data_IF_459740868710
#
_entry.id   IF_459740868710
#
_cell.length_a   1.000
_cell.length_b   1.000
_cell.length_c   1.000
_cell.angle_alpha   90.00
_cell.angle_beta   90.00
_cell.angle_gamma   90.00
#
_symmetry.space_group_name_H-M   'P 1'
#
loop_
_entity.id
_entity.type
_entity.pdbx_description
1 polymer ?
#
# COMPACT_ATOMS: atom_id res chain seq x y z
N UNK A 1 22.54 5.35 19.77
CA UNK A 1 22.70 5.80 17.96
C UNK A 1 21.69 7.17 18.04
N UNK A 2 22.44 8.34 17.76
CA UNK A 2 21.39 9.39 16.95
C UNK A 2 20.08 9.35 16.62
N UNK A 3 19.03 10.08 17.71
CA UNK A 3 17.57 9.70 17.46
C UNK A 3 16.86 10.94 16.13
N UNK A 4 17.78 10.96 15.26
CA UNK A 4 17.18 12.12 14.68
C UNK A 4 15.79 11.56 13.30
N UNK A 5 14.87 12.33 13.48
CA UNK A 5 13.83 12.49 12.95
C UNK A 5 13.66 13.09 11.72
N UNK A 6 13.04 12.60 10.77
CA UNK A 6 13.36 13.01 9.04
C UNK A 6 11.96 13.70 8.90
N UNK A 7 11.99 15.06 8.25
CA UNK A 7 10.75 16.06 7.58
C UNK A 7 10.79 15.86 6.23
N UNK A 8 10.07 15.90 5.68
CA UNK A 8 10.06 16.02 4.40
C UNK A 8 9.66 16.96 3.83
N UNK A 9 10.52 17.90 2.97
CA UNK A 9 10.33 18.94 2.61
C UNK A 9 9.75 19.24 0.56
N UNK A 10 8.95 20.04 -0.09
CA UNK A 10 8.76 20.15 -1.55
C UNK A 10 8.66 21.85 -1.25
N UNK A 11 9.21 22.43 -2.50
CA UNK A 11 9.41 23.65 -2.88
C UNK A 11 8.10 23.81 -3.93
N UNK A 12 7.85 24.93 -3.96
CA UNK A 12 6.89 25.33 -5.64
C UNK A 12 7.98 25.26 -6.48
N UNK A 13 7.10 25.61 -7.80
CA UNK A 13 7.90 25.56 -9.19
C UNK A 13 8.67 26.95 -9.04
N UNK A 14 7.99 28.35 -8.55
CA UNK A 14 8.62 29.14 -8.37
C UNK A 14 9.46 29.65 -7.37
N UNK A 15 9.70 28.39 -6.00
CA UNK A 15 10.59 28.59 -4.93
C UNK A 15 9.66 29.52 -3.55
N UNK A 16 8.09 30.27 -3.77
CA UNK A 16 7.65 30.82 -3.12
C UNK A 16 7.31 30.54 -2.03
N UNK A 17 6.74 29.00 -2.15
CA UNK A 17 6.02 28.26 -1.15
C UNK A 17 6.72 26.82 -0.43
N UNK A 18 7.33 26.66 0.83
CA UNK A 18 7.86 25.47 0.64
C UNK A 18 7.00 24.68 1.94
N UNK A 19 6.96 23.69 1.31
CA UNK A 19 6.43 22.62 2.26
C UNK A 19 6.84 21.64 3.44
N UNK A 20 6.68 21.59 4.26
CA UNK A 20 7.13 20.59 5.20
C UNK A 20 6.36 19.56 6.05
N UNK A 21 6.61 18.70 5.55
CA UNK A 21 5.74 17.07 5.91
C UNK A 21 6.13 16.55 6.96
N UNK A 22 5.96 16.25 8.11
CA UNK A 22 6.18 14.99 9.19
C UNK A 22 6.08 13.81 8.27
N UNK A 23 5.09 13.44 8.13
CA UNK A 23 4.64 12.06 7.49
C UNK A 23 4.32 11.62 6.06
N UNK A 24 5.17 11.04 5.12
CA UNK A 24 4.48 10.55 4.07
C UNK A 24 3.41 9.67 4.04
N UNK A 25 3.37 8.90 4.87
CA UNK A 25 2.40 7.53 5.02
C UNK A 25 1.76 7.90 6.65
N UNK A 26 0.09 7.74 5.99
CA UNK A 26 -0.61 7.81 7.27
C UNK A 26 -0.67 6.68 7.64
N UNK A 27 -1.02 6.00 8.80
CA UNK A 27 -1.22 4.82 9.18
C UNK A 27 -2.91 5.01 9.93
N UNK A 28 -3.61 4.03 9.23
CA UNK A 28 -5.28 3.97 9.89
C UNK A 28 -5.27 2.69 10.76
N UNK A 29 -5.06 2.89 12.14
CA UNK A 29 -5.16 1.08 12.89
C UNK A 29 -7.10 0.75 13.30
N UNK A 30 -7.80 1.27 12.60
CA UNK A 30 -8.68 1.55 12.93
C UNK A 30 -9.91 2.06 13.90
N UNK A 31 -8.48 2.93 15.09
CA UNK A 31 -9.45 3.10 16.19
C UNK A 31 -8.94 4.83 15.96
N UNK A 32 -7.46 4.90 15.26
CA UNK A 32 -7.62 6.06 15.21
C UNK A 32 -6.66 6.61 14.29
N UNK A 33 -6.49 7.57 13.21
CA UNK A 33 -5.74 7.68 12.06
C UNK A 33 -4.80 8.67 12.61
N UNK A 34 -3.39 8.78 12.16
CA UNK A 34 -2.26 9.31 12.10
C UNK A 34 -2.75 10.89 11.37
N UNK A 35 -2.65 12.23 12.07
CA UNK A 35 -2.63 13.50 11.80
C UNK A 35 -1.87 13.43 10.39
N UNK A 36 -2.19 14.52 9.76
CA UNK A 36 -1.79 15.09 8.64
C UNK A 36 -1.42 16.23 8.56
N UNK A 37 0.28 16.67 9.73
CA UNK A 37 0.73 17.56 10.16
C UNK A 37 1.83 17.77 9.27
N UNK A 38 1.90 19.29 8.94
CA UNK A 38 2.93 19.82 8.69
C UNK A 38 3.17 21.43 8.80
N UNK A 39 4.26 21.82 8.29
CA UNK A 39 4.12 23.60 8.22
C UNK A 39 4.52 23.99 7.08
N UNK A 40 4.10 25.48 6.51
CA UNK A 40 4.06 26.18 5.30
C UNK A 40 5.15 27.48 5.44
N UNK A 41 6.62 27.35 4.69
CA UNK A 41 6.87 28.62 4.73
C UNK A 41 7.00 29.54 3.45
N UNK A 42 6.77 30.84 3.41
CA UNK A 42 6.22 31.98 3.01
C UNK A 42 7.55 32.74 2.21
N UNK A 43 7.91 33.17 1.27
CA UNK A 43 9.57 33.65 0.98
C UNK A 43 8.61 35.49 1.37
N UNK A 44 9.68 35.94 2.02
CA UNK A 44 9.82 37.27 2.24
C UNK A 44 8.90 38.48 1.45
N UNK A 45 9.24 37.86 0.05
CA UNK A 45 8.69 38.86 -0.77
C UNK A 45 7.03 38.38 -1.30
N UNK A 46 6.42 39.54 -0.18
CA UNK A 46 4.66 39.15 -0.72
C UNK A 46 4.27 38.51 -1.81
N UNK A 47 4.11 36.98 -1.47
CA UNK A 47 2.79 36.94 -2.33
C UNK A 47 2.00 37.90 -3.02
N UNK A 48 1.78 38.25 -4.34
CA UNK A 48 0.54 38.96 -5.19
C UNK A 48 -1.00 38.66 -4.08
N UNK A 49 -1.10 37.35 -4.29
CA UNK A 49 -2.07 36.57 -3.59
C UNK A 49 -2.27 36.97 -2.12
N UNK A 50 -3.20 37.20 -1.52
CA UNK A 50 -3.24 37.48 0.53
C UNK A 50 -3.83 36.21 1.48
N UNK A 51 -3.95 34.87 0.43
CA UNK A 51 -4.35 33.94 0.80
C UNK A 51 -3.55 32.54 0.77
N UNK A 52 -3.05 31.95 1.36
CA UNK A 52 -2.98 30.52 1.30
C UNK A 52 -3.82 29.50 1.95
N UNK A 53 -3.90 28.27 1.24
CA UNK A 53 -4.73 26.93 1.36
C UNK A 53 -4.17 26.13 1.57
N UNK A 54 -4.27 25.10 1.88
CA UNK A 54 -3.96 23.76 2.20
C UNK A 54 -5.43 22.70 1.61
N UNK A 55 -5.12 21.89 1.01
CA UNK A 55 -6.04 20.80 0.59
C UNK A 55 -5.99 19.47 0.18
N UNK A 56 -6.41 18.62 1.08
CA UNK A 56 -6.60 17.14 0.62
C UNK A 56 -7.21 16.66 0.11
N UNK A 57 -7.09 15.64 -1.24
CA UNK A 57 -8.13 15.24 -2.00
C UNK A 57 -7.33 13.54 -2.08
N UNK A 58 -9.04 13.33 -2.14
CA UNK A 58 -8.97 11.49 -2.26
C UNK A 58 -9.38 11.22 -3.92
N UNK A 59 -8.47 10.80 -4.76
CA UNK A 59 -8.99 10.53 -5.74
C UNK A 59 -9.08 9.04 -6.36
N UNK A 60 -9.94 8.37 -6.71
CA UNK A 60 -9.39 7.44 -8.04
C UNK A 60 -9.77 7.94 -9.23
N UNK A 61 -8.76 7.32 -9.98
CA UNK A 61 -8.05 7.45 -11.38
C UNK A 61 -8.58 6.30 -11.95
N UNK A 62 -9.23 5.82 -12.88
CA UNK A 62 -9.35 4.84 -13.39
C UNK A 62 -9.13 4.99 -15.20
N UNK A 63 -8.40 6.05 -15.10
CA UNK A 63 -7.46 5.68 -17.15
C UNK A 63 -6.50 6.63 -17.38
N UNK A 64 -6.03 7.04 -18.09
CA UNK A 64 -4.60 7.72 -18.30
C UNK A 64 -5.12 8.97 -18.52
N UNK A 65 -3.69 9.77 -17.51
CA UNK A 65 -4.24 10.91 -18.06
C UNK A 65 -4.02 12.32 -18.93
N UNK A 66 -3.28 11.41 -20.16
CA UNK A 66 -3.58 12.05 -21.51
C UNK A 66 -5.02 12.01 -21.79
N UNK A 67 -5.90 11.19 -21.39
CA UNK A 67 -7.03 10.65 -22.10
C UNK A 67 -7.79 12.10 -21.85
N UNK A 68 -7.64 12.46 -20.39
CA UNK A 68 -8.63 13.30 -19.81
C UNK A 68 -8.45 14.73 -20.64
N UNK A 69 -7.05 15.12 -21.32
CA UNK A 69 -6.34 16.51 -22.06
C UNK A 69 -7.10 16.44 -23.47
N UNK A 70 -7.42 14.93 -23.91
CA UNK A 70 -7.57 14.82 -25.44
C UNK A 70 -9.03 14.98 -25.21
N UNK A 71 -9.92 14.12 -24.69
CA UNK A 71 -11.47 13.94 -24.34
C UNK A 71 -12.14 14.71 -23.76
N UNK A 72 -12.31 16.82 -24.49
CA UNK A 72 -12.91 17.76 -23.48
C UNK A 72 -14.17 17.12 -22.75
N UNK A 73 -14.54 17.27 -21.81
CA UNK A 73 -15.73 17.19 -21.08
C UNK A 73 -15.68 15.50 -20.23
N UNK A 74 -14.79 14.61 -20.41
CA UNK A 74 -14.56 13.21 -19.48
C UNK A 74 -13.78 13.28 -18.69
N UNK A 75 -13.62 12.94 -17.37
CA UNK A 75 -13.07 13.21 -16.46
C UNK A 75 -12.45 11.74 -16.17
N UNK A 76 -11.50 11.32 -16.35
CA UNK A 76 -11.53 9.70 -16.00
C UNK A 76 -11.03 9.76 -14.40
N UNK A 77 -11.20 10.64 -13.29
CA UNK A 77 -11.35 10.38 -12.16
C UNK A 77 -12.41 10.43 -11.34
N UNK A 78 -13.02 10.12 -10.02
CA UNK A 78 -13.47 10.32 -9.45
C UNK A 78 -13.12 10.62 -7.77
N UNK A 79 -13.56 11.78 -7.51
CA UNK A 79 -13.04 12.43 -6.21
C UNK A 79 -14.41 12.08 -5.39
N UNK A 80 -13.69 11.31 -3.72
CA UNK A 80 -14.13 10.85 -2.50
C UNK A 80 -14.31 11.43 -1.37
N UNK A 81 -13.14 12.45 -1.42
CA UNK A 81 -12.93 13.16 -0.31
C UNK A 81 -12.35 14.49 -0.78
N UNK A 82 -12.54 15.68 -0.09
CA UNK A 82 -11.97 17.10 -0.46
C UNK A 82 -12.13 18.02 0.75
N UNK A 83 -10.73 18.15 1.20
CA UNK A 83 -10.88 19.32 2.60
C UNK A 83 -10.06 20.44 2.37
N UNK A 84 -10.65 21.33 2.75
CA UNK A 84 -9.66 22.55 2.07
C UNK A 84 -9.36 23.47 3.96
N UNK A 85 -8.60 23.60 4.33
CA UNK A 85 -8.41 24.82 5.34
C UNK A 85 -7.09 25.97 4.58
N UNK A 86 -8.05 27.04 5.51
CA UNK A 86 -7.17 28.21 4.59
C UNK A 86 -5.86 28.34 6.11
N UNK A 87 -4.46 28.70 5.39
CA UNK A 87 -3.64 28.61 6.52
C UNK A 87 -3.03 30.09 6.69
N UNK A 88 -3.32 31.13 6.09
CA UNK A 88 -2.81 32.83 5.93
C UNK A 88 -4.34 32.83 5.06
N UNK A 89 -4.64 34.06 5.90
CA UNK A 89 -4.20 34.71 7.40
C UNK A 89 -4.07 33.77 8.36
N UNK A 90 -3.85 33.08 9.30
CA UNK A 90 -3.86 32.72 10.51
C UNK A 90 -5.02 33.18 11.46
N UNK A 91 -6.06 32.33 11.54
CA UNK A 91 -7.61 32.49 12.28
C UNK A 91 -6.88 32.74 14.14
N UNK A 92 -6.56 33.56 14.30
CA UNK A 92 -6.44 34.03 15.89
C UNK A 92 -7.06 33.04 17.01
N UNK A 93 -7.50 32.42 16.76
CA UNK A 93 -8.21 31.87 17.55
C UNK A 93 -8.12 30.34 17.27
N UNK A 94 -7.10 29.86 16.53
CA UNK A 94 -6.74 28.81 17.19
C UNK A 94 -5.67 28.31 17.94
N UNK A 95 -5.95 27.56 18.76
CA UNK A 95 -5.19 27.13 20.03
C UNK A 95 -3.75 26.67 19.57
N UNK A 96 -2.67 27.36 19.68
CA UNK A 96 -1.34 26.75 19.68
C UNK A 96 -0.77 25.86 20.47
N UNK A 97 -1.94 25.23 21.57
CA UNK A 97 -1.84 23.76 22.05
C UNK A 97 -2.07 22.45 21.56
N UNK A 98 -2.53 22.74 20.28
CA UNK A 98 -2.77 21.71 19.20
C UNK A 98 -1.72 21.10 18.55
N UNK A 99 -0.41 22.11 18.20
CA UNK A 99 0.38 21.46 17.78
C UNK A 99 1.75 20.49 18.06
N UNK A 100 1.74 19.53 17.36
CA UNK A 100 3.11 18.81 18.01
C UNK A 100 4.09 19.25 18.16
N UNK A 101 4.84 18.52 18.70
CA UNK A 101 6.47 18.80 19.42
C UNK A 101 7.24 19.42 18.38
N UNK A 102 7.25 18.42 16.88
CA UNK A 102 8.01 18.77 15.75
C UNK A 102 7.46 19.97 14.83
N UNK A 103 6.00 20.24 15.31
CA UNK A 103 5.63 21.79 14.60
C UNK A 103 6.09 22.49 15.00
N UNK A 104 6.34 22.69 16.59
CA UNK A 104 6.47 23.78 17.63
C UNK A 104 8.10 23.81 17.35
N UNK A 105 8.87 22.67 17.03
CA UNK A 105 10.45 23.00 16.89
C UNK A 105 10.50 23.65 15.63
N UNK A 106 9.94 23.40 14.29
CA UNK A 106 9.49 24.02 13.23
C UNK A 106 8.95 25.35 12.89
N UNK A 107 8.56 25.29 13.73
CA UNK A 107 7.92 26.87 13.82
C UNK A 107 8.89 28.04 14.75
N UNK A 108 9.56 27.29 16.02
CA UNK A 108 11.28 28.00 16.37
C UNK A 108 11.57 28.26 15.58
N UNK A 109 12.48 27.05 14.54
CA UNK A 109 13.39 27.07 13.63
C UNK A 109 12.95 27.92 12.73
N UNK A 110 11.99 28.62 11.65
CA UNK A 110 11.81 29.00 11.08
C UNK A 110 10.90 30.91 10.89
N UNK A 111 10.63 30.83 12.37
CA UNK A 111 9.98 32.10 12.79
C UNK A 111 8.71 32.75 12.60
N UNK A 112 8.48 34.01 12.45
CA UNK A 112 7.25 34.32 11.61
C UNK A 112 6.70 34.21 10.21
N UNK A 113 7.64 33.38 9.69
CA UNK A 113 7.57 32.82 8.60
C UNK A 113 7.07 31.41 8.12
N UNK A 114 6.66 30.76 9.20
CA UNK A 114 6.09 29.46 9.17
C UNK A 114 4.60 29.29 10.05
N UNK A 115 4.02 28.61 8.99
CA UNK A 115 2.27 28.48 8.79
C UNK A 115 1.98 26.99 8.99
N UNK A 116 1.90 26.63 10.47
CA UNK A 116 1.14 25.22 10.97
C UNK A 116 -0.32 25.00 9.95
N UNK A 117 0.25 23.52 9.83
CA UNK A 117 -1.64 23.11 9.32
C UNK A 117 -1.80 21.57 9.96
N UNK A 118 -2.42 21.56 10.31
CA UNK A 118 -3.42 19.56 10.63
C UNK A 118 -4.76 19.14 10.36
N UNK A 119 -4.78 18.06 9.64
CA UNK A 119 -5.85 17.47 9.40
C UNK A 119 -5.70 16.41 9.74
N UNK A 120 -7.37 16.13 9.91
CA UNK A 120 -7.20 14.40 10.59
C UNK A 120 -8.56 14.05 9.44
N UNK A 121 -8.07 12.52 9.00
CA UNK A 121 -8.81 12.23 8.02
C UNK A 121 -10.24 11.34 8.88
N UNK A 122 -11.30 10.55 8.19
CA UNK A 122 -12.01 9.62 8.50
C UNK A 122 -11.63 8.66 8.14
N UNK A 123 -12.83 7.33 8.91
CA UNK A 123 -12.34 6.42 8.64
C UNK A 123 -13.16 6.47 7.64
N UNK A 124 -14.26 6.68 7.28
CA UNK A 124 -15.11 6.23 6.05
C UNK A 124 -14.80 6.29 4.24
N UNK A 125 -13.84 6.91 4.44
CA UNK A 125 -12.49 7.68 3.70
C UNK A 125 -12.04 6.00 2.97
N UNK A 126 -12.12 5.90 1.92
CA UNK A 126 -10.61 4.40 1.07
C UNK A 126 -9.27 4.54 1.38
N UNK A 127 -8.43 3.49 2.13
CA UNK A 127 -7.08 3.68 2.04
C UNK A 127 -6.56 3.83 0.42
N UNK A 128 -5.34 4.39 0.38
CA UNK A 128 -4.78 4.27 -0.86
C UNK A 128 -4.37 3.49 -1.69
N UNK A 129 -4.85 3.06 -2.87
CA UNK A 129 -4.04 1.70 -3.57
C UNK A 129 -3.95 2.12 -5.16
N UNK A 130 -3.05 1.49 -5.47
CA UNK A 130 -2.29 1.62 -6.45
C UNK A 130 -2.26 0.15 -7.61
N UNK A 131 -3.20 -0.17 -8.67
CA UNK A 131 -3.56 -0.92 -9.55
C UNK A 131 -2.44 -0.88 -10.31
N UNK A 132 -1.07 -1.71 -10.05
CA UNK A 132 -0.52 -1.86 -11.52
C UNK A 132 -1.31 -2.74 -12.47
N UNK A 133 -1.67 -2.19 -13.87
CA UNK A 133 -1.76 -2.85 -14.74
C UNK A 133 -0.75 -4.08 -15.18
N UNK A 134 -1.21 -5.10 -15.84
CA UNK A 134 0.38 -6.14 -16.66
C UNK A 134 0.76 -5.49 -17.39
N UNK A 135 0.77 -4.23 -17.99
CA UNK A 135 1.13 -3.67 -19.24
C UNK A 135 2.48 -3.71 -18.85
N UNK A 136 4.12 -4.26 -19.30
CA UNK A 136 4.71 -4.30 -19.20
C UNK A 136 5.77 -3.52 -20.00
N UNK A 137 4.93 -2.79 -20.42
CA UNK A 137 5.32 -1.86 -21.87
C UNK A 137 5.19 -0.74 -22.23
N UNK A 138 4.29 0.09 -21.16
CA UNK A 138 4.30 1.67 -21.18
C UNK A 138 4.86 2.19 -20.25
N UNK A 139 5.91 2.90 -20.37
CA UNK A 139 6.67 4.00 -19.98
C UNK A 139 6.27 5.16 -19.15
N UNK A 140 5.09 5.28 -19.49
CA UNK A 140 4.17 6.59 -19.15
C UNK A 140 2.76 6.02 -18.70
N UNK A 141 2.71 5.07 -18.29
CA UNK A 141 1.90 4.79 -17.33
C UNK A 141 1.31 5.05 -16.00
N UNK A 142 0.80 6.63 -15.84
CA UNK A 142 0.43 6.89 -14.36
C UNK A 142 -0.23 5.74 -13.51
N UNK A 143 0.04 5.34 -12.48
CA UNK A 143 -1.01 4.28 -12.40
C UNK A 143 -2.53 4.70 -11.88
N UNK A 144 -3.23 3.80 -12.02
CA UNK A 144 -4.89 3.92 -11.64
C UNK A 144 -4.79 3.25 -10.71
N UNK A 145 -5.66 4.17 -9.46
CA UNK A 145 -5.91 3.17 -8.30
C UNK A 145 -6.35 4.77 -7.49
N UNK A 146 -6.25 4.76 -6.10
CA UNK A 146 -6.93 5.63 -5.36
C UNK A 146 -5.29 6.59 -4.44
N UNK A 147 -5.57 7.42 -5.05
CA UNK A 147 -4.59 8.51 -4.16
C UNK A 147 -4.84 9.86 -3.13
N UNK A 148 -4.04 10.09 -2.69
CA UNK A 148 -3.91 11.20 -1.62
C UNK A 148 -3.34 12.37 -2.02
N UNK A 149 -3.45 13.57 -2.21
CA UNK A 149 -2.93 14.21 -2.65
C UNK A 149 -3.28 15.89 -1.74
N UNK A 150 -2.11 15.81 -1.17
CA UNK A 150 -1.94 17.64 -0.41
C UNK A 150 -2.00 18.25 -0.93
N UNK A 151 -2.07 19.64 -1.45
CA UNK A 151 -2.13 21.10 -2.27
C UNK A 151 -1.91 22.05 -1.51
N UNK A 152 -0.98 22.41 -1.27
CA UNK A 152 -0.78 23.75 -0.98
C UNK A 152 -0.44 24.78 -2.02
N UNK A 153 -1.69 25.85 -2.33
CA UNK A 153 -1.85 26.77 -2.88
C UNK A 153 -1.47 28.33 -2.21
N UNK A 154 -1.45 29.46 -3.07
CA UNK A 154 -1.41 30.30 -2.89
C UNK A 154 -3.01 31.24 -3.61
N UNK A 155 -4.01 31.48 -3.05
CA UNK A 155 -5.29 32.35 -4.41
C UNK A 155 -5.92 32.98 -3.62
N UNK A 156 -7.04 34.03 -4.09
CA UNK A 156 -7.84 34.78 -3.53
C UNK A 156 -8.83 34.05 -2.58
N UNK A 157 -9.54 32.77 -3.62
CA UNK A 157 -10.62 31.84 -2.98
C UNK A 157 -10.33 30.23 -2.88
N UNK A 158 -11.26 29.64 -1.86
CA UNK A 158 -10.51 28.15 -1.85
C UNK A 158 -10.56 27.79 -3.13
N UNK A 159 -12.02 28.06 -3.86
CA UNK A 159 -12.54 26.93 -4.83
C UNK A 159 -11.58 27.84 -6.20
N UNK A 160 -10.99 28.57 -6.39
CA UNK A 160 -9.94 29.22 -7.80
C UNK A 160 -9.34 27.71 -8.55
N UNK A 161 -9.34 28.33 -10.14
CA UNK A 161 -8.63 27.06 -10.69
C UNK A 161 -6.99 27.51 -10.39
N UNK A 162 -6.53 26.92 -9.84
CA UNK A 162 -4.95 26.86 -9.39
C UNK A 162 -3.97 27.02 -10.62
N UNK A 163 -3.69 27.82 -10.56
CA UNK A 163 -2.24 28.37 -11.46
C UNK A 163 -0.69 27.17 -11.20
N UNK A 164 -0.21 26.08 -11.65
CA UNK A 164 0.25 25.54 -11.31
C UNK A 164 2.15 25.94 -11.13
N UNK A 165 2.17 26.78 -11.14
CA UNK A 165 3.77 27.63 -10.67
C UNK A 165 3.46 28.08 -9.38
N UNK A 166 2.28 28.36 -8.63
CA UNK A 166 1.79 28.37 -7.53
C UNK A 166 1.06 27.88 -6.21
N UNK A 167 1.67 26.47 -6.71
CA UNK A 167 0.77 25.46 -5.97
C UNK A 167 2.45 24.49 -5.67
N UNK A 168 2.18 23.60 -4.53
CA UNK A 168 2.95 22.60 -4.28
C UNK A 168 1.97 21.22 -4.02
N UNK A 169 1.89 20.38 -4.83
CA UNK A 169 1.34 18.49 -4.78
C UNK A 169 2.30 17.65 -3.97
N UNK A 170 1.76 17.08 -3.05
CA UNK A 170 2.46 16.15 -2.43
C UNK A 170 1.67 14.92 -2.07
N UNK A 171 2.15 13.83 -2.99
CA UNK A 171 1.55 12.55 -2.89
C UNK A 171 1.39 11.45 -1.67
N UNK A 172 0.48 12.04 -0.78
CA UNK A 172 0.74 10.87 0.39
C UNK A 172 0.09 9.76 0.41
N UNK A 173 0.34 8.54 1.52
CA UNK A 173 -0.36 7.35 1.20
C UNK A 173 -1.37 7.31 2.64
N UNK A 174 -2.37 6.84 2.69
CA UNK A 174 -3.26 6.39 3.61
C UNK A 174 -2.69 4.97 3.36
N UNK A 175 -2.48 4.11 4.37
CA UNK A 175 -2.06 2.35 4.77
C UNK A 175 -2.99 2.27 6.15
N UNK A 176 -3.63 0.94 5.76
CA UNK A 176 -4.62 0.63 6.31
C UNK A 176 -3.69 -0.34 7.33
N UNK A 177 -3.15 -0.39 8.92
CA UNK A 177 -2.75 -1.23 9.94
C UNK A 177 -3.71 -2.14 10.19
N UNK A 178 -3.42 -3.55 10.15
CA UNK A 178 -4.12 -4.75 11.23
C UNK A 178 -3.43 -4.74 12.27
N UNK A 179 -3.58 -4.65 13.01
CA UNK A 179 -2.76 -5.14 14.10
C UNK A 179 -3.60 -6.68 14.71
N UNK A 180 -2.25 -7.76 14.55
CA UNK A 180 -2.62 -8.94 14.44
C UNK A 180 -2.79 -9.13 16.34
N UNK A 181 -4.14 -10.19 16.08
CA UNK A 181 -5.12 -10.24 17.84
C UNK A 181 -3.84 -10.86 18.68
N UNK A 182 -3.20 -10.60 19.71
CA UNK A 182 -2.25 -11.67 20.35
C UNK A 182 -2.95 -13.37 20.59
N UNK A 183 -4.02 -13.38 20.44
CA UNK A 183 -4.74 -14.52 20.68
C UNK A 183 -5.20 -15.11 19.37
N UNK A 184 -4.48 -14.83 18.01
CA UNK A 184 -4.56 -15.12 16.87
C UNK A 184 -4.17 -17.00 16.52
N UNK A 185 -5.60 -17.45 16.58
CA UNK A 185 -5.46 -19.23 16.88
C UNK A 185 -4.82 -19.03 15.02
N UNK A 186 -4.28 -20.56 15.12
CA UNK A 186 -3.66 -21.25 14.47
C UNK A 186 -5.16 -21.34 13.63
N UNK A 187 -4.96 -20.82 12.04
CA UNK A 187 -6.04 -20.67 10.82
C UNK A 187 -5.54 -21.95 10.53
N UNK A 188 -6.54 -23.35 10.40
CA UNK A 188 -6.42 -24.88 10.19
C UNK A 188 -7.48 -24.76 8.90
N UNK A 189 -7.40 -25.02 7.72
CA UNK A 189 -8.23 -25.53 7.07
C UNK A 189 -8.20 -26.93 6.19
N UNK A 190 -9.69 -28.13 5.97
CA UNK A 190 -9.11 -29.46 6.02
C UNK A 190 -10.24 -29.48 4.65
N UNK A 191 -9.78 -30.08 3.80
CA UNK A 191 -10.68 -30.16 2.36
C UNK A 191 -10.23 -31.73 2.39
N UNK A 192 -11.37 -32.80 2.36
CA UNK A 192 -11.60 -33.90 2.02
C UNK A 192 -12.06 -34.48 0.62
N UNK A 193 -11.62 -34.60 -0.10
CA UNK A 193 -11.76 -34.92 -1.64
C UNK A 193 -12.29 -36.41 -2.35
N UNK A 194 -13.29 -36.83 -2.63
CA UNK A 194 -13.80 -38.03 -2.90
C UNK A 194 -13.56 -37.84 -4.48
N UNK A 195 -13.20 -38.94 -5.46
CA UNK A 195 -13.14 -38.97 -6.71
C UNK A 195 -14.38 -40.07 -7.55
N UNK A 196 -14.76 -39.69 -8.75
CA UNK A 196 -15.52 -40.28 -9.17
C UNK A 196 -15.21 -41.25 -10.19
N UNK A 197 -14.18 -41.50 -10.49
CA UNK A 197 -13.93 -43.18 -11.17
C UNK A 197 -12.56 -43.41 -10.42
N UNK A 198 -12.27 -43.08 -9.30
CA UNK A 198 -11.16 -43.58 -8.47
C UNK A 198 -12.01 -43.86 -6.85
N UNK A 199 -10.99 -44.96 -6.48
CA UNK A 199 -11.70 -45.16 -5.10
C UNK A 199 -10.89 -44.48 -3.95
N UNK A 200 -11.64 -44.45 -2.39
CA UNK A 200 -10.94 -44.05 -2.14
C UNK A 200 -10.87 -41.94 -2.09
N UNK A 201 -10.70 -41.64 -0.90
CA UNK A 201 -10.23 -39.65 -0.88
C UNK A 201 -9.22 -39.77 -0.70
N UNK A 202 -9.02 -37.61 -1.35
CA UNK A 202 -7.70 -37.21 -0.94
C UNK A 202 -7.90 -36.38 0.44
N UNK A 203 -7.34 -36.29 1.16
CA UNK A 203 -7.59 -35.37 2.56
C UNK A 203 -6.38 -34.18 2.61
N UNK A 204 -6.50 -33.17 2.24
CA UNK A 204 -5.38 -31.82 2.71
C UNK A 204 -5.62 -31.20 3.45
N UNK A 205 -5.16 -30.66 4.33
CA UNK A 205 -4.92 -30.13 5.78
C UNK A 205 -4.03 -28.94 5.66
N UNK A 206 -3.87 -27.64 5.78
CA UNK A 206 -3.44 -26.29 5.67
C UNK A 206 -3.03 -26.12 6.97
N UNK A 207 -2.31 -25.63 7.49
CA UNK A 207 -2.53 -24.91 8.72
C UNK A 207 -1.41 -23.39 8.73
N UNK A 208 -2.05 -22.27 9.25
CA UNK A 208 -1.05 -21.04 9.23
C UNK A 208 -1.33 -21.01 10.33
N UNK A 209 -0.20 -20.20 11.07
CA UNK A 209 -0.49 -20.04 11.64
C UNK A 209 -0.40 -18.53 12.87
N UNK A 210 -1.00 -17.78 11.93
CA UNK A 210 -1.32 -16.62 11.92
C UNK A 210 -2.26 -16.35 10.70
N UNK A 211 -3.53 -15.30 10.57
CA UNK A 211 -4.20 -14.81 9.40
C UNK A 211 -3.83 -13.07 8.63
N UNK A 212 -2.95 -12.67 9.38
CA UNK A 212 -2.58 -11.37 9.36
C UNK A 212 -0.92 -11.64 9.01
N UNK A 213 -0.63 -11.04 8.14
CA UNK A 213 1.12 -11.07 7.86
C UNK A 213 1.37 -9.79 7.44
N UNK A 214 2.79 -9.37 7.66
CA UNK A 214 3.15 -7.92 6.91
C UNK A 214 3.77 -8.55 5.89
N UNK A 215 3.63 -7.28 5.01
CA UNK A 215 4.51 -7.60 3.24
C UNK A 215 6.12 -7.71 3.55
N UNK A 216 6.36 -8.65 3.27
CA UNK A 216 7.71 -8.88 2.95
C UNK A 216 8.08 -9.62 4.33
N UNK A 217 7.28 -10.31 4.71
CA UNK A 217 7.02 -11.30 6.19
C UNK A 217 7.68 -12.19 5.37
N UNK A 218 8.02 -13.84 5.91
CA UNK A 218 7.83 -15.41 5.43
C UNK A 218 6.21 -15.42 5.64
N UNK A 219 5.53 -16.00 5.33
CA UNK A 219 4.26 -17.17 5.59
C UNK A 219 4.40 -18.66 5.47
N UNK A 220 4.78 -19.28 6.67
CA UNK A 220 4.93 -20.67 6.60
C UNK A 220 3.77 -21.33 7.14
N UNK A 221 3.52 -21.55 5.82
CA UNK A 221 2.01 -23.10 5.30
C UNK A 221 2.61 -23.95 5.28
N UNK A 222 2.22 -25.11 6.62
CA UNK A 222 2.04 -26.24 7.24
C UNK A 222 1.42 -27.50 6.53
N UNK A 223 1.64 -27.90 5.49
CA UNK A 223 0.59 -28.99 4.27
C UNK A 223 0.53 -30.39 5.03
N UNK A 224 -0.15 -30.76 5.45
CA UNK A 224 -0.62 -32.42 5.41
C UNK A 224 -1.51 -33.00 4.35
N UNK A 225 -0.86 -33.93 3.84
CA UNK A 225 -1.24 -34.53 3.01
C UNK A 225 -1.59 -36.50 2.73
N UNK A 226 -2.81 -36.56 3.43
CA UNK A 226 -3.12 -38.19 3.32
C UNK A 226 -4.13 -38.82 2.12
N UNK A 227 -3.43 -39.63 1.28
CA UNK A 227 -3.74 -39.88 -0.16
C UNK A 227 -4.69 -40.89 0.00
N UNK A 228 -5.72 -41.21 0.85
CA UNK A 228 -6.40 -42.67 0.55
C UNK A 228 -6.71 -43.24 -0.09
N UNK A 229 -6.72 -42.60 -1.47
CA UNK A 229 -7.21 -42.64 -2.99
C UNK A 229 -6.42 -43.43 -3.43
N UNK A 230 -7.19 -43.88 -4.47
CA UNK A 230 -6.48 -44.88 -6.04
C UNK A 230 -5.79 -43.96 -7.09
N UNK A 231 -5.84 -42.47 -6.53
CA UNK A 231 -4.88 -41.27 -7.70
C UNK A 231 -3.43 -41.47 -7.35
N UNK A 232 -2.94 -40.72 -7.80
CA UNK A 232 -1.78 -40.24 -7.64
C UNK A 232 -1.53 -38.07 -7.80
N UNK A 233 -1.00 -37.99 -6.46
CA UNK A 233 -0.82 -36.27 -6.86
C UNK A 233 0.40 -36.49 -7.02
N UNK A 234 0.72 -35.79 -8.30
CA UNK A 234 1.51 -35.28 -9.02
C UNK A 234 2.60 -34.26 -8.68
N UNK A 235 2.01 -32.94 -7.85
CA UNK A 235 3.09 -31.88 -7.49
C UNK A 235 1.85 -30.92 -7.31
N UNK A 236 2.33 -30.19 -6.62
CA UNK A 236 1.35 -29.16 -5.94
C UNK A 236 2.06 -27.33 -6.37
N UNK A 237 0.96 -26.79 -6.67
CA UNK A 237 0.74 -25.43 -6.99
C UNK A 237 0.68 -24.40 -6.18
N UNK A 238 1.52 -23.43 -5.15
CA UNK A 238 0.45 -22.42 -4.54
C UNK A 238 0.94 -21.53 -4.92
N UNK A 239 -0.29 -20.46 -5.01
CA UNK A 239 -0.11 -19.07 -5.57
C UNK A 239 -1.18 -18.27 -4.37
N UNK A 240 0.10 -16.98 -3.88
CA UNK A 240 -0.60 -15.79 -3.25
C UNK A 240 -1.23 -15.21 -4.40
N UNK A 241 -2.73 -15.66 -4.29
CA UNK A 241 -3.18 -14.02 -5.23
C UNK A 241 -4.15 -13.11 -4.66
N UNK A 242 -4.47 -12.68 -5.26
CA UNK A 242 -4.73 -10.94 -4.78
C UNK A 242 -6.10 -10.64 -5.69
N UNK A 243 -7.21 -10.84 -5.45
CA UNK A 243 -8.67 -10.46 -6.20
C UNK A 243 -8.97 -9.32 -5.50
N UNK A 244 -9.16 -8.00 -6.76
CA UNK A 244 -9.03 -6.93 -6.66
C UNK A 244 -10.76 -6.74 -7.31
N UNK A 245 -11.66 -6.20 -6.70
CA UNK A 245 -12.86 -5.78 -7.01
C UNK A 245 -12.92 -4.33 -7.17
N UNK A 246 -12.89 -3.59 -8.02
CA UNK A 246 -13.28 -2.86 -8.88
C UNK A 246 -14.95 -2.27 -9.05
N UNK A 247 -15.20 -1.57 -8.49
CA UNK A 247 -16.95 -1.38 -7.94
C UNK A 247 -17.35 0.10 -9.14
N UNK A 248 -16.64 0.82 -9.53
CA UNK A 248 -16.59 2.63 -9.42
C UNK A 248 -16.74 2.09 -10.78
N UNK A 249 -17.60 2.99 -11.55
CA UNK A 249 -17.94 2.57 -13.39
C UNK A 249 -18.67 1.82 -14.11
N UNK A 250 -17.68 0.68 -13.81
CA UNK A 250 -17.70 -0.79 -14.67
C UNK A 250 -17.33 -2.09 -13.48
N UNK A 251 -18.05 -2.84 -13.25
CA UNK A 251 -17.66 -4.04 -12.25
C UNK A 251 -16.67 -5.29 -13.10
N UNK A 252 -15.27 -4.64 -12.50
CA UNK A 252 -14.29 -5.81 -12.83
C UNK A 252 -13.18 -6.21 -11.93
N UNK A 253 -13.26 -7.51 -11.91
CA UNK A 253 -12.29 -8.03 -10.93
C UNK A 253 -11.02 -8.09 -11.71
N UNK A 254 -10.52 -7.88 -11.24
CA UNK A 254 -8.79 -7.75 -11.65
C UNK A 254 -7.95 -8.96 -10.26
N UNK A 255 -7.46 -10.21 -10.95
CA UNK A 255 -6.27 -10.94 -10.36
C UNK A 255 -4.98 -10.71 -10.86
N UNK A 256 -4.49 -10.42 -9.36
CA UNK A 256 -2.97 -10.37 -9.43
C UNK A 256 -2.17 -11.48 -8.63
N UNK A 257 -1.30 -12.36 -9.12
CA UNK A 257 -0.44 -13.31 -8.75
C UNK A 257 0.91 -12.65 -8.27
N UNK A 258 0.71 -12.98 -6.90
CA UNK A 258 1.84 -11.93 -5.76
C UNK A 258 2.80 -13.21 -6.27
N UNK A 259 2.80 -14.17 -5.59
CA UNK A 259 3.77 -15.10 -5.48
C UNK A 259 2.83 -16.48 -5.98
N UNK A 260 4.04 -17.02 -7.17
CA UNK A 260 3.40 -17.90 -7.88
C UNK A 260 5.07 -19.36 -7.45
N UNK A 261 4.52 -20.20 -6.94
CA UNK A 261 5.65 -21.32 -6.24
C UNK A 261 4.76 -22.80 -6.07
N UNK A 262 5.44 -23.83 -7.27
CA UNK A 262 5.39 -25.01 -7.46
C UNK A 262 6.58 -25.84 -6.52
N UNK A 263 5.88 -26.80 -6.26
CA UNK A 263 6.84 -27.97 -5.21
C UNK A 263 6.61 -29.14 -5.95
N UNK A 264 7.85 -29.84 -6.75
CA UNK A 264 8.05 -31.70 -6.87
C UNK A 264 9.04 -32.21 -6.07
N UNK A 265 9.22 -31.44 -5.11
CA UNK A 265 10.30 -32.33 -3.46
C UNK A 265 8.92 -33.04 -3.03
N UNK A 266 9.14 -34.56 -3.01
CA UNK A 266 8.67 -34.96 -2.07
C UNK A 266 7.22 -35.60 -3.16
N UNK A 267 7.01 -35.17 -4.22
CA UNK A 267 6.14 -35.73 -5.42
C UNK A 267 6.39 -37.04 -6.23
N UNK A 268 6.09 -37.73 -7.17
CA UNK A 268 4.81 -37.98 -6.48
C UNK A 268 3.81 -38.78 -5.35
N UNK A 269 2.73 -38.07 -4.55
CA UNK A 269 2.20 -39.04 -3.68
C UNK A 269 1.91 -39.85 -4.44
N UNK A 270 2.14 -41.40 -3.65
CA UNK A 270 1.20 -42.54 -4.29
C UNK A 270 0.13 -42.74 -3.78
N UNK A 271 -0.79 -43.64 -4.56
CA UNK A 271 -1.94 -44.17 -4.14
C UNK A 271 -1.91 -44.96 -2.39
N UNK A 272 -2.79 -44.55 -1.58
CA UNK A 272 -2.91 -45.13 -0.51
C UNK A 272 -1.83 -44.65 0.69
N UNK A 273 -0.96 -43.43 0.26
CA UNK A 273 0.31 -43.06 1.14
C UNK A 273 -0.62 -42.14 1.94
N UNK A 274 -0.17 -41.93 3.37
CA UNK A 274 -0.85 -40.99 4.54
C UNK A 274 0.58 -40.77 5.16
N UNK A 275 0.29 -39.41 5.78
CA UNK A 275 1.03 -39.03 6.57
C UNK A 275 2.19 -37.96 5.64
N UNK A 276 2.15 -37.93 4.69
CA UNK A 276 3.00 -36.50 3.92
C UNK A 276 2.99 -35.26 4.88
N UNK A 277 3.85 -34.34 5.39
CA UNK A 277 4.13 -33.43 5.94
C UNK A 277 4.89 -32.41 5.47
N UNK A 278 4.69 -30.67 5.07
CA UNK A 278 5.72 -30.68 4.46
C UNK A 278 5.56 -29.00 5.64
N UNK A 279 6.45 -28.09 5.34
CA UNK A 279 6.25 -26.52 5.81
C UNK A 279 6.86 -25.84 5.18
N UNK A 280 6.22 -25.57 3.92
CA UNK A 280 6.49 -24.50 2.75
C UNK A 280 6.73 -22.86 3.25
N UNK A 281 7.56 -21.96 3.02
CA UNK A 281 7.91 -20.57 3.20
C UNK A 281 7.49 -19.73 1.97
N UNK A 282 6.74 -19.16 1.96
CA UNK A 282 5.94 -17.90 0.63
C UNK A 282 6.28 -16.46 1.47
N UNK A 283 7.08 -15.48 0.32
CA UNK A 283 7.14 -14.37 1.03
C UNK A 283 6.76 -13.49 -0.10
N UNK A 284 6.01 -13.10 0.42
CA UNK A 284 5.13 -12.13 -0.76
C UNK A 284 5.91 -10.41 -0.74
N UNK A 285 6.60 -10.43 -1.70
CA UNK A 285 6.76 -8.95 -1.89
C UNK A 285 6.76 -8.02 -3.04
N UNK A 286 5.40 -7.06 -2.43
CA UNK A 286 4.96 -6.57 -3.52
C UNK A 286 4.57 -5.33 -2.49
N UNK A 287 4.85 -4.02 -2.22
CA UNK A 287 4.60 -2.98 -1.86
C UNK A 287 3.29 -2.44 -2.00
N UNK A 288 2.75 -2.44 -3.17
CA UNK A 288 2.19 -1.77 -3.77
C UNK A 288 0.69 -2.34 -4.12
N UNK A 289 0.72 -3.69 -4.18
CA UNK A 289 -0.61 -4.67 -3.63
C UNK A 289 -1.24 -4.71 -2.45
N UNK A 290 -2.66 -4.15 -1.86
CA UNK A 290 -3.22 -3.72 -0.80
C UNK A 290 -4.31 -4.63 -0.58
N UNK A 291 -4.54 -5.57 0.50
CA UNK A 291 -5.60 -6.09 1.08
C UNK A 291 -5.81 -7.37 1.09
N UNK A 292 -7.28 -7.74 1.38
CA UNK A 292 -7.40 -9.72 1.01
C UNK A 292 -6.63 -10.21 0.49
N UNK A 293 -5.89 -11.27 0.27
CA UNK A 293 -5.37 -12.05 -0.51
C UNK A 293 -5.94 -13.22 0.00
N UNK A 294 -5.45 -14.18 -1.13
CA UNK A 294 -6.08 -15.93 -0.80
C UNK A 294 -4.48 -16.59 -0.90
N UNK A 295 -4.41 -17.52 -0.06
CA UNK A 295 -3.62 -18.56 -0.73
C UNK A 295 -3.98 -19.36 -1.25
N UNK A 296 -4.14 -19.73 -2.94
CA UNK A 296 -4.39 -21.14 -3.83
C UNK A 296 -3.86 -21.93 -3.25
N UNK A 297 -3.76 -23.59 -2.95
CA UNK A 297 -2.95 -24.47 -3.40
C UNK A 297 -3.90 -25.29 -4.21
N UNK A 298 -3.69 -25.65 -5.28
CA UNK A 298 -3.62 -26.87 -6.43
C UNK A 298 -2.93 -28.23 -6.43
N UNK A 299 -3.40 -29.06 -5.69
CA UNK A 299 -2.86 -30.33 -5.95
C UNK A 299 -2.78 -31.11 -7.61
N UNK A 300 -2.16 -31.03 -7.88
CA UNK A 300 -2.35 -31.87 -9.24
C UNK A 300 -2.50 -33.21 -9.59
N UNK A 301 -3.64 -33.92 -10.68
CA UNK A 301 -3.55 -35.28 -9.41
C UNK A 301 -3.23 -35.78 -11.23
N UNK A 302 -3.01 -37.25 -11.52
CA UNK A 302 -2.64 -38.13 -12.30
C UNK A 302 -3.55 -38.24 -13.58
N UNK A 303 -3.53 -38.99 -14.21
CA UNK A 303 -4.53 -39.28 -15.49
C UNK A 303 -6.06 -39.75 -14.76
N UNK A 304 -7.13 -39.04 -15.13
CA UNK A 304 -8.42 -39.22 -15.12
C UNK A 304 -8.90 -38.39 -13.06
N UNK A 305 -8.15 -38.13 -12.80
CA UNK A 305 -8.16 -37.26 -11.74
C UNK A 305 -8.65 -35.67 -12.03
N UNK A 306 -9.28 -35.04 -11.24
CA UNK A 306 -9.79 -33.87 -11.37
C UNK A 306 -8.90 -33.31 -10.34
N UNK A 307 -7.93 -32.22 -10.85
CA UNK A 307 -7.34 -31.36 -9.70
C UNK A 307 -8.29 -30.98 -8.56
N UNK A 308 -7.72 -30.75 -6.92
CA UNK A 308 -8.10 -30.70 -5.38
C UNK A 308 -7.50 -29.08 -5.83
N UNK A 309 -8.58 -28.57 -5.01
CA UNK A 309 -8.01 -27.19 -4.97
C UNK A 309 -8.69 -26.85 -3.68
N UNK A 310 -7.62 -25.45 -2.87
CA UNK A 310 -7.97 -25.41 -2.06
C UNK A 310 -7.55 -23.84 -1.65
N UNK A 311 -8.22 -22.97 -0.58
CA UNK A 311 -8.08 -21.27 -0.70
C UNK A 311 -7.97 -20.68 0.28
N UNK A 312 -7.12 -20.34 1.53
CA UNK A 312 -7.16 -20.07 2.55
C UNK A 312 -7.23 -18.49 2.55
N UNK A 313 -7.70 -17.67 2.98
CA UNK A 313 -7.81 -16.15 3.01
C UNK A 313 -7.18 -15.81 3.89
N UNK A 314 -5.95 -14.55 4.03
CA UNK A 314 -5.24 -14.09 4.13
C UNK A 314 -5.01 -12.11 4.30
N UNK A 315 -4.74 -11.95 5.31
CA UNK A 315 -4.52 -10.28 5.55
C UNK A 315 -3.23 -9.84 4.94
N UNK A 316 -2.97 -9.16 4.07
CA UNK A 316 -1.67 -8.83 4.13
C UNK A 316 -1.60 -7.04 4.18
N UNK A 317 -0.57 -6.81 5.24
CA UNK A 317 -0.60 -5.55 5.75
C UNK A 317 0.72 -4.88 5.86
N UNK A 318 0.54 -2.93 5.71
CA UNK A 318 2.44 -2.80 5.77
C UNK A 318 2.49 -2.82 7.87
N UNK A 319 3.82 -3.60 7.66
CA UNK A 319 4.29 -2.76 9.41
C UNK A 319 4.48 -1.62 9.64
N UNK A 320 3.99 -0.71 10.85
CA UNK A 320 4.44 0.31 11.22
C UNK A 320 5.78 0.34 11.17
N UNK A 321 6.42 0.81 10.08
CA UNK A 321 8.10 1.03 10.75
C UNK A 321 7.91 1.95 12.09
N UNK A 322 8.68 1.51 13.10
CA UNK A 322 8.79 2.29 14.38
C UNK A 322 10.15 3.29 14.37
N UNK A 323 9.63 4.34 13.02
CA UNK A 323 9.77 5.76 13.23
C UNK A 323 9.14 5.98 14.86
N UNK A 324 9.67 5.48 15.87
CA UNK A 324 9.06 5.68 17.47
C UNK A 324 8.84 7.02 17.34
N UNK A 325 7.27 8.26 17.53
CA UNK A 325 7.41 8.93 17.58
C UNK A 325 8.09 9.40 19.27
N UNK A 326 9.52 9.20 19.46
CA UNK A 326 10.37 9.75 20.10
C UNK A 326 9.92 10.99 20.49
N UNK A 327 9.58 11.69 20.82
CA UNK A 327 9.54 13.04 21.94
C UNK A 327 10.74 13.51 21.43
N UNK A 328 10.62 14.27 20.45
CA UNK A 328 12.31 15.08 20.41
C UNK A 328 12.82 15.97 21.59
N UNK A 329 13.50 15.57 22.29
CA UNK A 329 13.51 16.53 23.67
C UNK A 329 14.52 17.27 23.11
N UNK A 330 15.29 17.15 21.86
CA UNK A 330 16.12 18.48 21.95
C UNK A 330 15.72 19.02 19.94
N UNK A 331 16.00 20.27 19.76
CA UNK A 331 15.47 21.10 18.94
C UNK A 331 16.79 20.60 17.38
N UNK A 332 17.94 19.76 17.98
CA UNK A 332 18.95 20.09 16.76
C UNK A 332 18.37 18.57 16.47
N UNK A 333 17.62 17.17 16.09
CA UNK A 333 18.08 16.48 15.98
C UNK A 333 16.89 15.78 14.53
N UNK A 334 16.29 17.19 13.57
CA UNK A 334 15.46 17.58 12.37
C UNK A 334 16.35 17.49 11.35
N UNK A 335 16.35 16.03 10.14
CA UNK A 335 16.98 16.06 9.18
C UNK A 335 15.48 16.29 8.48
N UNK A 336 15.91 16.88 7.52
CA UNK A 336 15.28 18.13 6.37
C UNK A 336 15.48 17.51 5.11
N UNK A 337 14.83 16.28 4.67
CA UNK A 337 14.69 15.46 3.33
C UNK A 337 13.92 15.59 2.15
N UNK A 338 14.24 15.01 0.72
CA UNK A 338 13.34 15.75 -0.22
C UNK A 338 12.00 14.97 0.27
N UNK A 339 10.51 14.93 0.10
CA UNK A 339 9.63 14.25 -0.61
C UNK A 339 9.51 13.58 -1.43
N UNK A 340 10.22 13.56 -2.13
CA UNK A 340 10.92 12.76 -3.43
C UNK A 340 10.68 11.18 -3.15
N UNK A 341 10.06 10.31 -3.50
CA UNK A 341 10.22 8.82 -2.80
C UNK A 341 11.30 8.07 -3.47
N UNK A 342 12.63 7.47 -2.71
CA UNK A 342 13.60 6.42 -3.49
C UNK A 342 12.77 5.95 -4.60
N UNK A 343 13.08 5.54 -5.82
CA UNK A 343 12.72 4.47 -6.69
C UNK A 343 13.02 3.25 -5.93
N UNK A 344 12.08 2.50 -5.82
CA UNK A 344 12.80 1.12 -5.88
C UNK A 344 13.35 0.31 -6.81
N UNK A 345 14.50 -0.38 -6.33
CA UNK A 345 15.44 -0.61 -7.32
C UNK A 345 14.52 -2.11 -7.75
N UNK A 346 13.87 -2.17 -8.58
CA UNK A 346 13.39 -3.36 -9.56
C UNK A 346 15.07 -4.16 -9.54
N UNK A 347 14.81 -5.28 -8.58
CA UNK A 347 15.86 -6.17 -8.79
C UNK A 347 15.79 -6.53 -10.10
N UNK A 348 16.56 -6.10 -11.05
CA UNK A 348 16.79 -6.89 -12.48
C UNK A 348 17.36 -8.38 -12.49
N UNK A 349 16.89 -8.99 -11.72
CA UNK A 349 17.13 -10.65 -11.71
C UNK A 349 16.17 -11.41 -12.76
N UNK A 350 16.10 -10.99 -13.89
CA UNK A 350 16.23 -11.73 -15.21
C UNK A 350 16.78 -12.04 -16.49
N UNK A 351 17.21 -10.53 -15.92
CA UNK A 351 18.34 -10.17 -17.74
C UNK A 351 19.81 -10.88 -17.71
N UNK A 352 20.07 -10.68 -16.60
CA UNK A 352 21.66 -11.21 -16.46
C UNK A 352 21.78 -13.22 -16.88
N UNK A 353 20.81 -13.62 -16.47
CA UNK A 353 21.22 -14.95 -17.07
C UNK A 353 20.78 -15.32 -18.23
N UNK A 354 19.93 -14.90 -19.11
CA UNK A 354 20.11 -14.90 -20.30
C UNK A 354 21.39 -14.49 -21.14
N UNK A 355 22.51 -13.74 -21.25
CA UNK A 355 23.36 -13.10 -21.51
C UNK A 355 24.61 -14.06 -21.27
N UNK A 356 24.45 -15.25 -20.07
CA UNK A 356 25.45 -16.49 -19.67
C UNK A 356 25.59 -17.40 -20.47
N UNK A 357 24.63 -17.97 -21.05
CA UNK A 357 24.13 -19.00 -22.15
C UNK A 357 24.51 -18.76 -23.42
N UNK A 358 24.89 -18.04 -23.91
CA UNK A 358 25.21 -17.78 -25.09
C UNK A 358 26.99 -17.50 -25.75
N UNK A 359 27.39 -18.13 -24.77
CA UNK A 359 28.91 -18.32 -25.78
C UNK A 359 29.37 -19.88 -25.36
#
# INVERSE_FOLDING_TARGET
>A
MSTKRSVYKKNSPNNKLVVYLIQRDIFDDLQSIDPIEGIVTIAKNKLKYSKIFARIRCTFRYGEQQLDDVLSGVTFYKEFFIQTKQIYPIDMNEDNDKYSDVQKQLIERFGDSALPFCFTLTHDIPASITLQMDNRNSLDDNPCGIEYVLQVYASETPQCTIGKQNAVNLVIRRLTLAIPKPDDNVYTKEIIRPFHFHSGELHITAILPKDVYYHGESIPLKLLIDNESSNIVRRLNIQVIQDVQITLFKRRTMRCIVVDMETEEGFPINSHTTGWNETIQLRPSLQEIRGQAIIRIKAVTGFGGRDVQMELPIILCHARQQQEIIKAEEADDLIIEEFKRPAAKQRQTTKEMEKMDSY
#
